data_IF_847075393502
#
_entry.id   IF_847075393502
#
_cell.length_a   1.000
_cell.length_b   1.000
_cell.length_c   1.000
_cell.angle_alpha   90.00
_cell.angle_beta   90.00
_cell.angle_gamma   90.00
#
_symmetry.space_group_name_H-M   'P 1'
#
loop_
_entity.id
_entity.type
_entity.pdbx_description
1 polymer ?
#
# COMPACT_ATOMS: atom_id res chain seq x y z
N UNK A 1 -3.63 -17.93 5.51
CA UNK A 1 -4.32 -18.36 4.00
C UNK A 1 -5.41 -18.18 4.20
N UNK A 2 -6.11 -17.82 2.99
CA UNK A 2 -7.77 -17.81 2.68
C UNK A 2 -8.27 -18.76 2.02
N UNK A 3 -9.00 -19.66 2.96
CA UNK A 3 -9.88 -20.96 2.83
C UNK A 3 -11.05 -20.91 2.42
N UNK A 4 -11.46 -20.71 1.52
CA UNK A 4 -12.78 -21.13 0.90
C UNK A 4 -13.95 -22.24 1.47
N UNK A 5 -13.48 -23.14 1.96
CA UNK A 5 -14.33 -23.69 3.05
C UNK A 5 -14.85 -23.03 3.70
N UNK A 6 -14.01 -22.07 4.93
CA UNK A 6 -14.43 -21.81 5.45
C UNK A 6 -15.09 -20.42 5.48
N UNK A 7 -14.84 -19.38 4.42
CA UNK A 7 -16.03 -18.69 3.77
C UNK A 7 -17.22 -19.45 3.49
N UNK A 8 -17.14 -20.71 2.81
CA UNK A 8 -18.72 -20.73 2.40
C UNK A 8 -19.47 -21.80 3.67
N UNK A 9 -18.64 -21.61 4.73
CA UNK A 9 -19.50 -22.28 5.67
C UNK A 9 -20.00 -21.12 6.26
N UNK A 10 -19.62 -19.72 6.47
CA UNK A 10 -20.26 -18.63 7.16
C UNK A 10 -21.19 -17.99 6.27
N UNK A 11 -22.28 -16.70 7.45
CA UNK A 11 -22.55 -15.85 6.83
C UNK A 11 -22.06 -14.57 6.29
N UNK A 12 -21.40 -13.78 7.72
CA UNK A 12 -20.96 -12.66 7.97
C UNK A 12 -19.32 -12.36 7.70
N UNK A 13 -18.72 -12.41 7.01
CA UNK A 13 -17.55 -12.13 7.14
C UNK A 13 -16.67 -10.64 6.98
N UNK A 14 -16.05 -10.55 8.17
CA UNK A 14 -15.05 -8.78 8.09
C UNK A 14 -13.96 -9.13 7.85
N UNK A 15 -13.22 -8.18 6.57
CA UNK A 15 -12.01 -8.50 5.78
C UNK A 15 -11.19 -6.94 6.66
N UNK A 16 -9.88 -7.19 7.65
CA UNK A 16 -9.76 -6.46 8.48
C UNK A 16 -7.97 -5.98 7.87
N UNK A 17 -7.31 -4.25 7.54
CA UNK A 17 -6.46 -4.68 7.19
C UNK A 17 -6.12 -3.37 8.07
N UNK A 18 -4.84 -3.71 8.18
CA UNK A 18 -3.74 -2.31 9.48
C UNK A 18 -3.50 -1.64 8.71
N UNK A 19 -3.07 -1.76 7.18
CA UNK A 19 -2.26 -0.57 6.41
C UNK A 19 -3.41 -0.17 5.37
N UNK A 20 -3.58 0.98 5.08
CA UNK A 20 -4.36 1.35 3.96
C UNK A 20 -3.77 0.88 2.53
N UNK A 21 -2.75 0.84 2.54
CA UNK A 21 -2.10 -0.21 0.92
C UNK A 21 -2.61 -1.82 0.60
N UNK A 22 -3.29 -2.35 1.98
CA UNK A 22 -3.66 -3.41 1.63
C UNK A 22 -5.31 -3.10 1.43
N UNK A 23 -5.66 -2.23 1.27
CA UNK A 23 -7.11 -1.89 0.84
C UNK A 23 -7.92 -1.95 -0.77
N UNK A 24 -6.89 -2.46 -1.71
CA UNK A 24 -6.88 -2.77 -3.18
C UNK A 24 -7.14 -4.50 -2.55
N UNK A 25 -6.64 -5.51 -2.07
CA UNK A 25 -6.49 -6.65 -1.92
C UNK A 25 -7.96 -7.07 -0.79
N UNK A 26 -8.25 -5.83 0.34
CA UNK A 26 -9.44 -6.13 0.82
C UNK A 26 -10.98 -5.79 -0.01
N UNK A 27 -10.46 -5.10 -1.56
CA UNK A 27 -11.53 -4.49 -2.60
C UNK A 27 -12.13 -5.63 -3.07
N UNK A 28 -11.08 -6.57 -3.51
CA UNK A 28 -11.16 -7.69 -4.67
C UNK A 28 -12.01 -8.83 -3.95
N UNK A 29 -11.33 -9.20 -2.47
CA UNK A 29 -11.83 -10.04 -1.53
C UNK A 29 -13.19 -9.57 -1.28
N UNK A 30 -13.66 -8.33 -1.01
CA UNK A 30 -14.96 -8.20 -1.15
C UNK A 30 -15.90 -8.15 -1.93
N UNK A 31 -15.36 -7.80 -3.03
CA UNK A 31 -16.36 -8.07 -4.46
C UNK A 31 -16.25 -9.72 -4.58
N UNK A 32 -15.83 -10.44 -4.48
CA UNK A 32 -15.95 -11.76 -4.40
C UNK A 32 -16.96 -12.06 -3.96
N UNK A 33 -16.55 -11.74 -1.87
CA UNK A 33 -17.57 -12.19 -1.03
C UNK A 33 -19.28 -11.93 -0.96
N UNK A 34 -18.92 -10.78 -2.14
CA UNK A 34 -20.44 -10.17 -2.38
C UNK A 34 -21.04 -11.33 -3.52
N UNK A 35 -20.44 -11.68 -4.12
CA UNK A 35 -20.96 -12.74 -5.08
C UNK A 35 -21.00 -14.07 -5.14
N UNK A 36 -20.60 -14.32 -3.63
CA UNK A 36 -21.10 -15.67 -3.14
C UNK A 36 -22.40 -15.51 -1.97
N UNK A 37 -23.12 -14.05 -1.93
CA UNK A 37 -24.47 -13.84 -1.42
C UNK A 37 -23.64 -13.72 0.00
N UNK A 38 -22.35 -13.16 0.60
CA UNK A 38 -22.48 -12.98 1.79
C UNK A 38 -22.91 -11.62 2.29
N UNK A 39 -22.60 -11.62 3.91
CA UNK A 39 -23.02 -10.22 4.32
C UNK A 39 -21.20 -9.89 4.59
N UNK A 40 -20.68 -8.67 4.17
CA UNK A 40 -19.45 -8.37 3.82
C UNK A 40 -19.16 -6.87 4.71
N UNK A 41 -18.25 -6.70 5.23
CA UNK A 41 -17.62 -5.29 5.83
C UNK A 41 -16.03 -5.22 5.52
N UNK A 42 -15.49 -4.27 5.46
CA UNK A 42 -14.44 -3.78 5.12
C UNK A 42 -13.88 -2.89 6.12
N UNK A 43 -12.75 -3.32 6.92
CA UNK A 43 -12.49 -2.52 8.62
C UNK A 43 -11.12 -2.03 7.91
N UNK A 44 -10.15 -0.61 7.71
CA UNK A 44 -8.95 -0.25 8.16
C UNK A 44 -8.89 0.09 9.76
N UNK A 45 -8.06 -0.09 10.31
CA UNK A 45 -7.18 0.13 11.49
C UNK A 45 -6.72 1.38 11.88
N UNK A 46 -6.25 1.58 10.15
CA UNK A 46 -5.34 2.96 9.77
C UNK A 46 -6.50 4.04 10.21
N UNK A 47 -6.43 4.88 10.73
CA UNK A 47 -7.35 6.21 10.77
C UNK A 47 -7.11 7.11 10.14
N UNK A 48 -6.13 6.84 9.14
CA UNK A 48 -5.17 8.38 8.41
C UNK A 48 -6.23 7.77 6.94
N UNK A 49 -7.51 9.03 6.98
CA UNK A 49 -7.97 8.61 5.13
C UNK A 49 -6.70 9.31 4.36
N UNK A 50 -7.19 8.00 3.32
CA UNK A 50 -6.45 7.92 2.06
C UNK A 50 -6.50 8.25 0.83
N UNK A 51 -7.35 9.45 0.73
CA UNK A 51 -7.63 9.44 -0.45
C UNK A 51 -6.92 9.15 -1.82
N UNK A 52 -5.78 8.62 -1.76
CA UNK A 52 -4.91 7.87 -3.31
C UNK A 52 -5.74 6.54 -3.13
N UNK A 53 -6.34 5.70 -2.67
CA UNK A 53 -7.89 4.61 -2.80
C UNK A 53 -8.94 5.24 -2.74
N UNK A 54 -9.76 6.44 -3.08
CA UNK A 54 -10.96 6.45 -3.14
C UNK A 54 -11.43 5.90 -4.28
N UNK A 55 -10.18 5.90 -5.83
CA UNK A 55 -11.00 5.24 -6.74
C UNK A 55 -11.51 3.83 -6.61
N UNK A 56 -10.71 3.05 -5.49
CA UNK A 56 -11.27 1.41 -5.07
C UNK A 56 -12.48 1.54 -5.70
N UNK A 57 -13.54 0.19 -5.81
CA UNK A 57 -14.39 -0.11 -5.46
C UNK A 57 -14.65 -0.25 -4.24
N UNK A 58 -16.53 -0.32 -3.44
CA UNK A 58 -16.58 0.17 -2.49
C UNK A 58 -15.99 0.50 -1.26
N UNK A 59 -14.77 1.40 -1.56
CA UNK A 59 -14.27 2.75 -0.57
C UNK A 59 -15.37 3.30 0.47
N UNK A 60 -16.10 3.78 0.09
CA UNK A 60 -17.62 4.11 0.53
C UNK A 60 -18.19 3.41 1.49
N UNK A 61 -17.18 2.53 1.75
CA UNK A 61 -17.99 1.32 2.98
C UNK A 61 -17.31 1.00 3.81
N UNK A 62 -15.92 1.21 3.30
CA UNK A 62 -14.94 1.40 4.47
C UNK A 62 -15.26 1.58 6.24
N UNK A 63 -14.39 0.84 7.15
CA UNK A 63 -15.11 1.41 8.59
C UNK A 63 -13.68 1.13 9.27
N UNK A 64 -13.80 2.03 10.39
CA UNK A 64 -12.93 1.63 11.72
C UNK A 64 -13.43 0.84 12.96
N UNK A 65 -14.56 0.47 12.76
CA UNK A 65 -14.87 -0.56 13.88
C UNK A 65 -15.52 -1.95 13.49
N UNK A 66 -14.67 -3.22 13.98
CA UNK A 66 -14.79 -4.26 13.72
C UNK A 66 -15.96 -4.98 13.92
N UNK A 67 -16.57 -5.47 13.34
CA UNK A 67 -18.51 -6.10 14.16
C UNK A 67 -17.91 -7.12 15.16
N UNK A 68 -18.46 -7.08 15.92
CA UNK A 68 -18.71 -8.18 17.19
C UNK A 68 -19.71 -9.35 16.67
N UNK A 69 -20.34 -9.30 15.34
CA UNK A 69 -21.63 -10.13 15.01
C UNK A 69 -20.57 -11.05 14.08
N UNK A 70 -19.49 -10.36 13.44
CA UNK A 70 -19.01 -11.26 11.95
C UNK A 70 -18.49 -12.37 12.37
N UNK A 71 -19.18 -13.69 11.64
CA UNK A 71 -19.03 -15.06 12.01
C UNK A 71 -17.13 -15.13 11.48
N UNK A 72 -16.28 -14.71 10.96
CA UNK A 72 -15.70 -15.11 10.40
C UNK A 72 -14.35 -13.65 10.07
N UNK A 73 -13.65 -13.22 10.77
CA UNK A 73 -12.52 -12.20 10.47
C UNK A 73 -11.12 -12.51 9.46
N UNK A 74 -11.36 -12.13 8.42
CA UNK A 74 -9.94 -12.20 7.44
C UNK A 74 -8.95 -10.99 7.74
N UNK A 75 -8.01 -11.07 8.67
CA UNK A 75 -7.09 -10.47 8.41
C UNK A 75 -6.09 -10.54 7.36
N UNK A 76 -5.84 -9.34 6.80
CA UNK A 76 -4.67 -8.87 5.57
C UNK A 76 -3.37 -9.24 5.98
N UNK A 77 -2.32 -9.38 5.52
CA UNK A 77 -1.20 -9.24 6.09
C UNK A 77 -0.14 -8.71 4.38
N UNK A 78 0.82 -7.64 4.88
CA UNK A 78 1.67 -7.53 3.21
C UNK A 78 2.87 -8.79 3.46
N UNK A 79 3.20 -9.70 3.82
CA UNK A 79 4.00 -10.50 3.66
C UNK A 79 3.95 -11.69 2.66
N UNK A 80 3.21 -11.45 1.77
CA UNK A 80 2.36 -12.48 1.05
C UNK A 80 1.59 -12.12 0.01
N UNK A 81 1.79 -12.22 -1.24
CA UNK A 81 0.88 -12.18 -2.51
C UNK A 81 -0.41 -12.77 -1.87
N UNK A 82 -1.29 -12.88 -0.54
CA UNK A 82 -2.49 -14.15 -0.12
C UNK A 82 -3.57 -14.07 -0.88
N UNK A 83 -4.07 -12.53 -1.28
CA UNK A 83 -5.03 -12.44 -2.06
C UNK A 83 -5.16 -12.91 -3.75
N UNK A 84 -3.81 -12.75 -4.47
CA UNK A 84 -3.93 -12.73 -5.45
C UNK A 84 -3.68 -14.50 -5.78
N UNK A 85 -2.54 -15.59 -4.81
CA UNK A 85 -2.26 -16.52 -4.50
C UNK A 85 -4.10 -17.29 -4.54
N UNK A 86 -4.94 -16.92 -3.50
CA UNK A 86 -6.42 -17.52 -3.52
C UNK A 86 -7.34 -16.77 -4.88
N UNK A 87 -7.41 -16.17 -5.28
CA UNK A 87 -8.12 -16.26 -6.88
C UNK A 87 -7.08 -16.57 -7.44
N UNK A 88 -6.22 -17.06 -8.13
CA UNK A 88 -5.80 -17.77 -8.88
C UNK A 88 -6.35 -19.37 -8.40
N UNK A 89 -5.51 -19.75 -7.34
CA UNK A 89 -5.84 -21.42 -7.27
C UNK A 89 -7.31 -21.79 -6.91
N UNK A 90 -8.27 -20.54 -6.02
CA UNK A 90 -9.51 -20.91 -6.62
C UNK A 90 -10.09 -20.96 -8.12
N UNK A 91 -9.27 -20.78 -8.89
CA UNK A 91 -9.98 -20.54 -10.35
C UNK A 91 -10.87 -19.43 -10.41
N UNK A 92 -10.74 -18.22 -9.45
CA UNK A 92 -11.87 -17.51 -9.35
C UNK A 92 -12.13 -16.50 -10.06
N UNK A 93 -13.27 -16.27 -10.93
CA UNK A 93 -13.46 -15.77 -12.64
C UNK A 93 -13.24 -14.36 -11.83
N UNK A 94 -12.71 -13.30 -12.59
CA UNK A 94 -12.63 -12.02 -12.58
C UNK A 94 -13.51 -11.05 -13.26
N UNK A 95 -14.01 -10.04 -12.58
CA UNK A 95 -14.69 -9.04 -13.32
C UNK A 95 -14.12 -7.59 -12.99
N UNK A 96 -14.41 -6.45 -13.40
CA UNK A 96 -13.58 -5.08 -13.91
C UNK A 96 -13.78 -4.87 -11.81
N UNK A 97 -14.20 -4.74 -11.57
CA UNK A 97 -13.87 -4.48 -9.99
C UNK A 97 -13.16 -5.19 -9.26
N UNK A 98 -13.05 -6.40 -9.34
CA UNK A 98 -11.89 -7.59 -9.20
C UNK A 98 -10.86 -7.11 -9.31
N UNK A 99 -10.48 -7.09 -10.81
CA UNK A 99 -9.82 -6.42 -11.54
C UNK A 99 -8.77 -5.54 -11.29
N UNK A 100 -9.55 -4.49 -11.13
CA UNK A 100 -8.88 -2.97 -10.94
C UNK A 100 -8.33 -3.09 -9.57
N UNK A 101 -9.58 -3.71 -8.78
CA UNK A 101 -8.59 -3.78 -7.16
C UNK A 101 -7.31 -4.36 -7.32
N UNK A 102 -7.30 -5.85 -7.70
CA UNK A 102 -5.84 -6.49 -7.80
C UNK A 102 -5.06 -5.89 -8.53
N UNK A 103 -5.17 -5.06 -9.44
CA UNK A 103 -4.33 -4.49 -10.61
C UNK A 103 -4.00 -3.37 -9.60
N UNK A 104 -4.24 -2.44 -8.90
CA UNK A 104 -3.85 -1.94 -8.06
C UNK A 104 -3.03 -2.40 -6.85
N UNK A 105 -3.16 -3.29 -6.23
CA UNK A 105 -2.15 -4.24 -5.61
C UNK A 105 -1.17 -4.04 -6.15
N UNK A 106 -1.00 -4.85 -6.84
CA UNK A 106 0.21 -5.02 -8.03
C UNK A 106 1.17 -3.45 -8.10
N UNK A 107 0.47 -2.78 -8.31
CA UNK A 107 0.97 -0.80 -8.70
C UNK A 107 1.86 -0.85 -7.34
N UNK A 108 1.37 -1.11 -6.35
CA UNK A 108 1.75 -0.76 -4.98
C UNK A 108 2.59 -1.91 -4.30
N UNK A 109 2.52 -2.82 -4.44
CA UNK A 109 3.25 -4.32 -4.26
C UNK A 109 4.60 -3.96 -5.15
N UNK A 110 4.92 -3.58 -6.03
CA UNK A 110 5.99 -3.56 -7.02
C UNK A 110 6.35 -2.12 -7.58
N UNK A 111 6.09 -1.14 -6.39
CA UNK A 111 6.30 0.20 -6.68
C UNK A 111 5.96 0.70 -8.65
N UNK A 112 5.09 0.56 -9.13
CA UNK A 112 4.98 1.14 -10.35
C UNK A 112 5.91 0.21 -11.28
N UNK A 113 6.12 -1.48 -10.92
CA UNK A 113 6.75 -2.01 -11.56
C UNK A 113 8.35 -1.31 -11.76
N UNK A 114 8.57 -0.93 -11.01
CA UNK A 114 10.10 -0.11 -10.43
C UNK A 114 11.08 -1.28 -10.13
N UNK A 115 10.37 -1.97 -8.46
CA UNK A 115 11.47 -2.65 -8.03
C UNK A 115 11.82 -3.99 -8.40
N UNK A 116 12.94 -4.42 -8.25
CA UNK A 116 13.58 -5.25 -7.97
C UNK A 116 13.29 -6.87 -8.26
N UNK A 117 12.16 -6.77 -7.81
CA UNK A 117 11.08 -8.10 -7.47
C UNK A 117 10.56 -8.38 -8.92
N UNK A 118 10.46 -7.50 -9.57
CA UNK A 118 9.31 -7.25 -11.18
C UNK A 118 10.19 -8.48 -12.01
N UNK A 119 9.23 -9.17 -12.57
CA UNK A 119 9.24 -10.86 -13.33
C UNK A 119 8.41 -10.31 -14.18
N UNK A 120 8.72 -11.61 -15.39
CA UNK A 120 7.45 -11.97 -16.40
C UNK A 120 6.43 -12.00 -16.50
N UNK A 121 6.60 -12.82 -14.61
CA UNK A 121 4.86 -13.10 -14.68
C UNK A 121 4.48 -12.03 -13.75
N UNK A 122 4.77 -11.13 -12.90
CA UNK A 122 4.02 -9.74 -12.65
C UNK A 122 3.70 -9.42 -13.86
N UNK A 123 4.45 -9.25 -15.38
CA UNK A 123 3.70 -8.32 -15.95
C UNK A 123 2.89 -9.40 -16.77
N UNK A 124 2.72 -10.67 -17.03
CA UNK A 124 1.83 -11.30 -17.49
C UNK A 124 0.49 -11.66 -16.99
N UNK A 125 0.63 -10.98 -15.31
CA UNK A 125 -0.38 -10.86 -14.38
C UNK A 125 -1.06 -9.35 -15.03
N UNK A 126 -0.57 -8.27 -14.69
CA UNK A 126 -1.19 -7.47 -15.23
C UNK A 126 -1.92 -7.31 -16.44
N UNK A 127 -1.24 -8.02 -17.47
CA UNK A 127 -2.28 -8.11 -18.56
C UNK A 127 -2.99 -8.68 -18.42
N UNK A 128 -3.40 -9.95 -17.79
CA UNK A 128 -4.64 -10.69 -17.72
C UNK A 128 -5.45 -9.81 -16.67
N UNK A 129 -5.18 -9.01 -15.81
CA UNK A 129 -6.24 -7.73 -15.32
C UNK A 129 -6.37 -7.30 -15.96
N UNK A 130 -5.84 -6.41 -16.84
CA UNK A 130 -6.58 -5.25 -18.08
C UNK A 130 -7.06 -5.94 -19.26
N UNK A 131 -7.08 -7.15 -19.18
CA UNK A 131 -7.85 -8.10 -20.32
C UNK A 131 -9.37 -8.65 -19.59
N UNK A 132 -9.36 -8.39 -18.46
CA UNK A 132 -10.36 -8.77 -17.07
C UNK A 132 -11.44 -7.42 -16.98
N UNK A 133 -10.98 -6.36 -17.82
CA UNK A 133 -11.20 -4.51 -17.92
C UNK A 133 -10.75 -3.62 -16.50
N UNK A 134 -9.57 -4.26 -15.71
CA UNK A 134 -8.80 -3.60 -14.65
C UNK A 134 -9.10 -1.63 -15.95
N UNK A 135 -9.53 -1.17 -14.80
CA UNK A 135 -9.42 0.55 -15.16
C UNK A 135 -7.75 0.70 -14.55
N UNK A 136 -7.02 0.42 -15.11
CA UNK A 136 -5.28 0.54 -14.99
C UNK A 136 -5.14 1.86 -15.14
N UNK A 137 -5.47 2.80 -15.74
CA UNK A 137 -5.59 4.08 -16.13
C UNK A 137 -5.76 5.08 -15.10
N UNK A 138 -7.02 5.13 -14.38
CA UNK A 138 -7.74 4.88 -13.02
C UNK A 138 -6.38 4.67 -11.89
N UNK A 139 -6.38 3.62 -11.77
CA UNK A 139 -5.29 3.15 -11.10
C UNK A 139 -3.96 3.86 -10.39
N UNK A 140 -3.27 4.13 -11.85
CA UNK A 140 -1.70 4.92 -12.10
C UNK A 140 -2.32 6.46 -11.87
N UNK A 141 -3.59 7.29 -12.20
CA UNK A 141 -3.70 8.24 -12.18
C UNK A 141 -3.94 8.55 -10.62
N UNK A 142 -4.19 7.44 -9.64
CA UNK A 142 -4.44 7.65 -8.24
C UNK A 142 -3.18 7.41 -7.79
N UNK A 143 -2.90 6.29 -7.90
CA UNK A 143 -1.60 5.75 -6.92
C UNK A 143 -0.38 6.28 -7.43
N UNK A 144 0.02 6.46 -8.57
CA UNK A 144 1.29 6.84 -9.43
C UNK A 144 1.61 8.63 -9.54
N UNK A 145 0.54 9.06 -9.54
CA UNK A 145 0.44 10.20 -10.08
C UNK A 145 -0.21 11.27 -9.01
N UNK A 146 -0.45 10.91 -7.63
CA UNK A 146 -0.79 11.68 -6.89
C UNK A 146 0.39 11.93 -5.55
N UNK A 147 -0.23 13.02 -5.41
CA UNK A 147 0.80 13.03 -3.90
C UNK A 147 0.06 14.42 -3.19
N UNK A 148 0.74 14.66 -2.37
CA UNK A 148 -0.04 16.05 -1.16
C UNK A 148 1.10 17.08 -0.92
N UNK A 149 0.37 18.11 -1.07
CA UNK A 149 0.70 19.39 -1.14
C UNK A 149 2.47 19.25 0.58
N UNK A 150 1.79 18.84 1.00
CA UNK A 150 2.42 18.54 2.57
C UNK A 150 3.53 17.32 2.34
N UNK A 151 3.48 16.91 1.28
CA UNK A 151 4.83 15.66 1.29
C UNK A 151 5.93 16.58 0.03
N UNK A 152 5.14 17.28 -1.04
CA UNK A 152 5.98 18.07 -1.37
C UNK A 152 6.99 19.21 -0.81
N UNK A 153 6.14 20.07 0.19
CA UNK A 153 7.10 20.61 0.91
C UNK A 153 7.94 20.03 1.87
N UNK A 154 7.60 19.00 2.28
CA UNK A 154 8.44 17.98 3.33
C UNK A 154 9.84 17.62 2.38
N UNK A 155 9.53 17.44 1.63
CA UNK A 155 10.33 16.74 0.26
C UNK A 155 11.57 18.12 0.22
N UNK A 156 10.78 18.43 -0.36
CA UNK A 156 11.82 19.93 -0.96
C UNK A 156 12.46 20.69 0.64
N UNK A 157 12.50 20.30 1.97
CA UNK A 157 13.04 20.60 3.13
C UNK A 157 13.78 19.64 3.48
N UNK A 158 13.95 18.43 3.42
CA UNK A 158 14.49 17.05 3.72
C UNK A 158 15.34 16.81 2.72
N UNK A 159 15.70 17.37 1.20
CA UNK A 159 16.54 17.26 -0.41
C UNK A 159 17.20 18.57 0.01
N UNK A 160 17.21 19.85 0.54
CA UNK A 160 17.46 20.84 1.33
C UNK A 160 18.70 20.81 2.29
N UNK A 161 18.21 20.03 3.01
CA UNK A 161 18.90 19.40 4.20
C UNK A 161 19.49 17.95 4.10
N UNK A 162 19.55 17.23 3.07
CA UNK A 162 20.42 15.94 3.07
C UNK A 162 21.58 16.08 3.39
N UNK A 163 22.21 15.07 4.31
CA UNK A 163 23.76 14.81 4.42
C UNK A 163 24.28 13.79 3.70
N UNK A 164 25.15 13.58 3.09
CA UNK A 164 25.83 12.61 2.14
C UNK A 164 27.30 12.30 3.31
N UNK A 165 27.07 11.04 3.27
CA UNK A 165 28.18 10.12 4.34
C UNK A 165 28.94 9.32 3.42
N UNK A 166 30.11 9.24 4.24
CA UNK A 166 30.72 7.71 3.71
C UNK A 166 31.47 7.69 1.87
N UNK A 167 31.59 8.26 1.34
CA UNK A 167 31.43 9.13 -0.11
C UNK A 167 30.31 8.79 -1.24
N UNK A 168 29.21 9.53 0.07
CA UNK A 168 27.82 9.47 -0.54
C UNK A 168 26.73 7.93 -0.78
N UNK A 169 27.72 7.28 0.34
CA UNK A 169 26.88 5.57 -0.21
C UNK A 169 25.94 5.89 1.23
N UNK A 170 25.97 6.80 2.26
CA UNK A 170 24.74 6.97 3.16
C UNK A 170 24.36 8.41 3.44
N UNK A 171 23.32 8.20 2.74
CA UNK A 171 21.79 9.70 3.20
C UNK A 171 21.46 9.71 4.63
N UNK A 172 21.38 10.93 5.04
CA UNK A 172 21.12 10.96 6.85
C UNK A 172 20.27 12.11 6.46
N UNK A 173 19.23 11.93 6.78
CA UNK A 173 18.03 13.13 6.52
C UNK A 173 17.58 13.21 8.50
N UNK A 174 17.42 14.44 8.81
CA UNK A 174 16.94 15.03 10.02
C UNK A 174 15.96 16.02 10.43
N UNK A 175 15.26 15.28 10.84
CA UNK A 175 13.67 15.94 10.90
C UNK A 175 12.90 15.96 12.18
N UNK A 176 12.44 16.95 12.39
CA UNK A 176 12.00 17.40 14.04
C UNK A 176 9.84 17.67 13.53
N UNK A 177 9.44 17.13 15.07
CA UNK A 177 8.20 17.75 14.97
C UNK A 177 7.86 18.84 14.22
N UNK A 178 8.71 20.32 14.52
CA UNK A 178 8.40 21.59 14.06
C UNK A 178 8.42 21.68 11.92
N UNK A 179 9.32 20.80 11.82
CA UNK A 179 9.31 20.36 10.17
C UNK A 179 8.12 19.75 9.89
N UNK A 180 7.91 18.51 10.46
CA UNK A 180 6.20 17.82 10.19
C UNK A 180 5.16 18.82 10.65
N UNK A 181 4.96 19.74 11.58
CA UNK A 181 3.93 20.80 11.29
C UNK A 181 4.20 21.88 10.62
N UNK A 182 5.25 22.29 10.50
CA UNK A 182 5.52 23.68 9.16
C UNK A 182 4.94 22.93 7.88
N UNK A 183 5.39 21.87 7.10
CA UNK A 183 4.84 21.41 6.40
C UNK A 183 3.16 20.41 6.13
N UNK A 184 2.77 20.34 7.25
CA UNK A 184 1.53 19.60 7.72
C UNK A 184 1.78 18.26 7.17
N UNK A 185 3.13 17.51 6.47
CA UNK A 185 3.20 16.48 6.37
C UNK A 185 3.56 15.02 7.67
N UNK A 186 3.39 14.11 8.14
CA UNK A 186 3.57 13.22 8.41
C UNK A 186 4.84 12.25 8.51
N UNK A 187 5.54 11.45 9.40
CA UNK A 187 6.73 10.75 9.44
C UNK A 187 6.13 9.79 8.20
N UNK A 188 5.59 9.19 7.99
CA UNK A 188 5.37 8.36 6.72
C UNK A 188 5.88 8.88 5.52
N UNK A 189 5.16 10.37 5.53
CA UNK A 189 5.72 10.88 4.14
C UNK A 189 7.29 11.04 4.16
N UNK A 190 8.11 11.36 5.08
CA UNK A 190 8.88 11.19 5.19
C UNK A 190 9.69 10.02 4.63
N UNK A 191 9.17 9.07 5.13
CA UNK A 191 9.95 7.34 4.54
C UNK A 191 9.31 6.90 3.26
N UNK A 192 8.40 8.03 2.56
CA UNK A 192 8.24 8.04 1.02
C UNK A 192 9.04 8.40 0.75
N UNK A 193 9.87 9.43 1.30
CA UNK A 193 10.61 10.40 0.25
C UNK A 193 12.16 9.62 0.46
N UNK A 194 12.53 9.31 1.64
CA UNK A 194 13.76 8.27 1.79
C UNK A 194 14.03 7.00 0.83
N UNK A 195 12.72 6.35 0.12
CA UNK A 195 12.83 5.20 -0.76
C UNK A 195 13.37 6.17 -2.20
N UNK A 196 12.92 7.36 -2.61
CA UNK A 196 13.43 7.94 -3.68
C UNK A 196 14.86 8.65 -3.71
N UNK A 197 15.44 8.54 -2.69
CA UNK A 197 16.70 9.35 -2.32
C UNK A 197 18.06 7.59 -2.50
N UNK A 198 17.26 6.41 -2.73
CA UNK A 198 17.81 5.07 -2.41
C UNK A 198 17.92 4.58 -4.35
N UNK A 199 17.74 5.61 -5.00
CA UNK A 199 17.57 5.85 -6.40
C UNK A 199 18.81 6.62 -7.07
N UNK A 200 19.71 7.18 -6.00
CA UNK A 200 21.12 8.05 -6.14
C UNK A 200 21.81 7.00 -6.18
N UNK A 201 22.62 7.13 -7.69
CA UNK A 201 23.80 6.39 -7.86
C UNK A 201 24.31 5.43 -6.56
N UNK A 202 25.12 6.29 -5.78
CA UNK A 202 26.25 6.05 -4.73
C UNK A 202 25.21 5.58 -3.50
N UNK A 203 24.21 5.73 -3.11
CA UNK A 203 23.56 5.86 -2.21
C UNK A 203 23.07 4.23 -1.90
N UNK A 204 23.65 3.45 -0.91
CA UNK A 204 23.20 2.52 -0.62
C UNK A 204 22.62 2.42 0.50
N UNK A 205 22.58 3.29 1.55
CA UNK A 205 21.91 3.33 2.79
C UNK A 205 20.98 4.81 2.99
N UNK A 206 19.69 5.26 3.62
CA UNK A 206 18.96 6.17 3.79
C UNK A 206 18.38 6.12 4.94
N UNK A 207 18.94 6.75 6.12
CA UNK A 207 18.54 7.12 7.51
C UNK A 207 18.16 8.15 7.84
N UNK A 208 16.76 7.91 8.81
CA UNK A 208 15.91 8.99 9.27
C UNK A 208 16.04 9.14 10.74
N UNK A 209 16.51 10.53 11.11
CA UNK A 209 16.44 10.93 12.55
C UNK A 209 15.60 12.03 12.83
N UNK A 210 14.95 11.82 14.10
CA UNK A 210 14.26 12.73 14.70
C UNK A 210 15.20 13.43 15.59
N UNK A 211 15.82 14.96 15.41
CA UNK A 211 16.46 15.86 15.75
C UNK A 211 16.70 16.40 17.15
N UNK A 212 15.19 16.27 16.98
CA UNK A 212 14.37 16.78 18.55
C UNK A 212 14.35 15.88 19.39
N UNK A 213 14.68 14.68 19.53
CA UNK A 213 14.57 13.67 19.80
C UNK A 213 16.43 12.72 20.17
N UNK A 214 17.09 13.51 21.02
CA UNK A 214 18.31 12.70 21.37
C UNK A 214 19.21 12.31 20.03
N UNK A 215 18.54 12.91 18.42
CA UNK A 215 18.99 12.28 17.49
C UNK A 215 18.48 10.99 17.46
N UNK A 216 17.47 10.07 17.89
CA UNK A 216 16.45 8.62 17.87
C UNK A 216 16.85 8.17 16.14
N UNK A 217 17.43 7.37 16.09
CA UNK A 217 16.99 6.64 14.47
C UNK A 217 15.39 6.15 14.52
N UNK A 218 15.03 6.97 13.50
CA UNK A 218 13.50 6.48 13.66
C UNK A 218 13.46 5.04 12.15
N UNK A 219 14.17 5.51 11.60
CA UNK A 219 14.32 4.23 10.12
C UNK A 219 15.52 3.94 9.57
N UNK A 220 16.17 3.38 8.95
CA UNK A 220 16.64 2.85 8.62
C UNK A 220 16.32 2.40 7.47
N UNK A 221 17.00 2.30 5.61
CA UNK A 221 16.21 1.41 5.09
C UNK A 221 17.74 1.28 4.00
N UNK A 222 17.72 0.37 3.31
CA UNK A 222 18.62 -0.39 2.62
C UNK A 222 18.51 -0.23 1.14
N UNK A 223 19.29 0.42 -0.03
CA UNK A 223 18.88 -0.21 -1.37
C UNK A 223 18.96 -1.91 -1.63
N UNK A 224 18.01 -2.28 -2.05
CA UNK A 224 17.75 -3.65 -2.65
C UNK A 224 19.41 -3.80 -3.76
N UNK A 225 20.24 -5.30 -3.55
CA UNK A 225 21.22 -5.50 -4.19
C UNK A 225 20.65 -6.41 -4.93
#
# INVERSE_FOLDING_TARGET
>A
MINIKDIESVKFIAIVVDKNEMLPDASALYTHLLRLHKKVSIISTDKKENKKFSFLPWYEKIRDIIPSTADLIIELDDKKDEVNYFFENNKIALNQKIATALYASLLIRYDGFISDGVDGIIFARASQLIDAGAEYKLCNKFIMKRTTLATMKLKALMLKNISLKHSAKEAVFYISDDDLKLTGATLEDAQIIMKEVLYLEYVENVTLVKSDEENRIVKLISKEI
#
